data_IF_764953068939
#
_entry.id   IF_764953068939
#
_cell.length_a   1.000
_cell.length_b   1.000
_cell.length_c   1.000
_cell.angle_alpha   90.00
_cell.angle_beta   90.00
_cell.angle_gamma   90.00
#
_symmetry.space_group_name_H-M   'P 1'
#
loop_
_entity.id
_entity.type
_entity.pdbx_description
1 polymer ?
#
# COMPACT_ATOMS: atom_id res chain seq x y z
N UNK A 1 -0.88 -16.50 -3.38
CA UNK A 1 -1.88 -15.84 -2.29
C UNK A 1 -2.54 -17.17 -1.52
N UNK A 2 -2.46 -16.32 -0.55
CA UNK A 2 -3.12 -18.00 0.56
C UNK A 2 -4.61 -17.05 1.19
N UNK A 3 -5.40 -18.38 1.09
CA UNK A 3 -6.93 -18.14 2.02
C UNK A 3 -6.83 -17.78 3.16
N UNK A 4 -7.91 -17.45 3.79
CA UNK A 4 -8.25 -17.55 5.08
C UNK A 4 -8.46 -19.18 5.51
N UNK A 5 -8.72 -19.48 4.46
CA UNK A 5 -8.58 -21.87 4.96
C UNK A 5 -7.49 -21.97 4.38
N UNK A 6 -6.31 -21.36 4.39
CA UNK A 6 -4.97 -21.97 4.15
C UNK A 6 -4.77 -22.46 2.95
N UNK A 7 -5.38 -22.28 1.86
CA UNK A 7 -5.46 -23.09 0.27
C UNK A 7 -4.80 -22.12 -0.31
N UNK A 8 -3.38 -22.46 -1.00
CA UNK A 8 -2.75 -21.69 -2.48
C UNK A 8 -3.87 -21.28 -3.71
N UNK A 9 -4.26 -20.11 -3.73
CA UNK A 9 -4.54 -19.24 -4.86
C UNK A 9 -3.89 -18.79 -5.79
N UNK A 10 -4.20 -18.54 -7.22
CA UNK A 10 -3.42 -17.90 -7.99
C UNK A 10 -4.69 -16.45 -8.55
N UNK A 11 -5.36 -16.36 -8.21
CA UNK A 11 -7.00 -15.40 -8.47
C UNK A 11 -7.56 -15.24 -7.50
N UNK A 12 -8.13 -14.33 -7.18
CA UNK A 12 -9.28 -13.65 -6.12
C UNK A 12 -10.50 -13.07 -6.40
N UNK A 13 -11.69 -13.03 -6.20
CA UNK A 13 -12.43 -12.66 -6.35
C UNK A 13 -13.00 -11.75 -5.90
N UNK A 14 -14.19 -10.78 -5.77
CA UNK A 14 -14.39 -9.86 -4.95
C UNK A 14 -15.15 -10.54 -3.19
N UNK A 15 -14.76 -9.66 -2.61
CA UNK A 15 -14.89 -9.87 -1.02
C UNK A 15 -14.07 -11.17 -0.65
N UNK A 16 -13.18 -11.57 -1.19
CA UNK A 16 -12.19 -12.60 -0.86
C UNK A 16 -11.12 -12.68 0.07
N UNK A 17 -11.07 -12.75 1.66
CA UNK A 17 -10.06 -12.37 2.01
C UNK A 17 -8.37 -13.26 2.10
N UNK A 18 -7.52 -12.58 2.00
CA UNK A 18 -6.58 -13.15 1.40
C UNK A 18 -4.82 -12.70 1.67
N UNK A 19 -3.86 -13.70 2.17
CA UNK A 19 -2.79 -13.33 2.73
C UNK A 19 -1.78 -12.80 1.17
N UNK A 20 -1.20 -11.82 1.19
CA UNK A 20 -0.16 -11.92 0.09
C UNK A 20 1.18 -12.00 1.06
N UNK A 21 2.00 -12.27 0.42
CA UNK A 21 2.86 -12.71 0.72
C UNK A 21 4.93 -12.00 -0.34
N UNK A 22 5.98 -10.83 0.06
CA UNK A 22 6.30 -10.83 -0.66
C UNK A 22 6.54 -9.29 -0.99
N UNK A 23 5.72 -8.32 -0.12
CA UNK A 23 6.14 -6.86 -0.33
C UNK A 23 7.18 -6.36 0.31
N UNK A 24 7.38 -5.17 -0.27
CA UNK A 24 8.92 -4.66 0.80
C UNK A 24 8.56 -3.92 1.71
N UNK A 25 7.56 -4.42 2.42
CA UNK A 25 7.53 -3.65 3.56
C UNK A 25 5.97 -4.23 4.48
N UNK A 26 5.62 -3.60 5.55
CA UNK A 26 4.29 -4.00 6.36
C UNK A 26 3.35 -2.68 5.52
N UNK A 27 2.50 -2.92 5.41
CA UNK A 27 1.43 -1.96 4.71
C UNK A 27 0.68 -1.15 6.24
N UNK A 28 0.04 -0.40 6.08
CA UNK A 28 -0.95 -0.12 7.42
C UNK A 28 -2.35 0.04 7.11
N UNK A 29 -2.77 -0.53 8.33
CA UNK A 29 -4.33 -0.80 8.51
C UNK A 29 -4.92 -0.08 7.74
N UNK A 30 -5.98 -0.60 6.64
CA UNK A 30 -6.59 0.39 6.00
C UNK A 30 -6.28 1.10 4.96
N UNK A 31 -4.85 0.62 4.10
CA UNK A 31 -4.29 1.31 2.92
C UNK A 31 -5.17 0.56 1.53
N UNK A 32 -5.01 1.35 1.20
CA UNK A 32 -5.64 0.27 -0.76
C UNK A 32 -4.91 0.28 -1.53
N UNK A 33 -4.83 -1.15 -1.54
CA UNK A 33 -4.15 -1.45 -2.77
C UNK A 33 -4.85 -1.87 -3.98
N UNK A 34 -3.68 -1.37 -4.76
CA UNK A 34 -3.58 -0.63 -6.38
C UNK A 34 -2.95 -1.62 -7.47
N UNK A 35 -3.91 -1.93 -8.35
CA UNK A 35 -3.10 -3.33 -9.09
C UNK A 35 -2.45 -1.58 -10.33
N UNK A 36 -1.23 -2.45 -10.83
CA UNK A 36 -0.59 -1.41 -11.79
C UNK A 36 0.27 -2.26 -12.47
N UNK A 37 0.28 -1.41 -13.51
CA UNK A 37 1.11 -2.72 -14.78
C UNK A 37 2.61 -3.18 -14.54
N UNK A 38 3.36 -2.76 -14.21
CA UNK A 38 4.72 -2.89 -14.40
C UNK A 38 5.60 -2.05 -12.55
N UNK A 39 6.63 -3.00 -12.40
CA UNK A 39 6.95 -2.43 -11.38
C UNK A 39 7.84 -0.79 -11.44
N UNK A 40 7.92 -0.39 -12.20
CA UNK A 40 8.43 1.06 -13.02
C UNK A 40 7.17 2.00 -12.35
N UNK A 41 6.05 1.94 -13.00
CA UNK A 41 4.85 2.16 -12.67
C UNK A 41 4.53 2.57 -10.97
N UNK A 42 4.67 1.40 -10.25
CA UNK A 42 4.26 1.24 -8.46
C UNK A 42 5.72 1.88 -8.06
N UNK A 43 7.03 1.88 -8.22
CA UNK A 43 8.00 2.71 -8.07
C UNK A 43 7.76 3.64 -7.95
N UNK A 44 7.35 4.58 -9.09
CA UNK A 44 7.05 6.24 -9.62
C UNK A 44 6.05 6.50 -8.36
N UNK A 45 4.52 5.96 -8.65
CA UNK A 45 3.64 6.30 -8.04
C UNK A 45 3.84 6.31 -6.28
N UNK A 46 4.38 5.01 -5.62
CA UNK A 46 4.88 5.17 -3.86
C UNK A 46 5.93 6.22 -4.18
N UNK A 47 7.12 6.70 -4.85
CA UNK A 47 7.89 7.94 -4.32
C UNK A 47 6.89 8.96 -4.10
N UNK A 48 5.88 9.41 -5.38
CA UNK A 48 5.33 10.40 -5.02
C UNK A 48 4.47 10.11 -4.27
N UNK A 49 3.59 9.41 -3.40
CA UNK A 49 2.66 9.42 -2.31
C UNK A 49 3.52 9.95 -1.08
N UNK A 50 4.89 9.41 -1.12
CA UNK A 50 5.74 9.15 0.24
C UNK A 50 6.00 10.32 0.18
N UNK A 51 6.22 11.05 -0.91
CA UNK A 51 7.02 12.52 -1.05
C UNK A 51 5.69 14.20 -0.62
N UNK A 52 4.95 13.57 -1.10
CA UNK A 52 3.31 14.68 -0.92
C UNK A 52 2.94 14.08 0.84
N UNK A 53 3.06 13.11 1.31
CA UNK A 53 3.18 12.65 2.50
C UNK A 53 3.99 13.62 3.46
N UNK A 54 5.28 13.11 3.24
CA UNK A 54 7.00 14.20 4.31
C UNK A 54 6.24 15.55 4.25
N UNK A 55 5.75 16.35 2.96
CA UNK A 55 5.59 17.83 3.04
C UNK A 55 4.10 17.83 3.65
N UNK A 56 3.34 17.02 3.50
CA UNK A 56 2.38 17.05 4.33
C UNK A 56 2.45 17.49 5.79
N UNK A 57 3.37 16.68 6.33
CA UNK A 57 3.77 16.57 7.85
C UNK A 57 4.24 17.55 8.54
N UNK A 58 5.23 17.52 7.37
CA UNK A 58 5.96 19.07 7.67
C UNK A 58 5.55 20.29 8.10
N UNK A 59 4.42 20.61 7.26
CA UNK A 59 3.38 21.66 7.01
C UNK A 59 2.69 21.40 8.52
N UNK A 60 2.16 20.48 8.82
CA UNK A 60 1.23 20.36 9.82
C UNK A 60 2.65 20.56 10.94
N UNK A 61 3.35 20.24 10.65
CA UNK A 61 4.15 20.42 12.21
C UNK A 61 4.91 21.76 12.63
N UNK A 62 4.88 22.56 11.25
CA UNK A 62 5.44 24.17 10.88
C UNK A 62 3.97 24.98 11.90
N UNK A 63 2.19 24.28 11.37
CA UNK A 63 1.14 25.64 11.78
C UNK A 63 1.40 24.66 13.23
N UNK A 64 1.52 23.64 14.01
CA UNK A 64 1.08 23.70 15.35
C UNK A 64 2.41 24.63 16.22
N UNK A 65 2.86 25.05 15.76
CA UNK A 65 4.17 25.61 16.61
C UNK A 65 4.44 26.90 16.48
N UNK A 66 2.99 27.67 16.01
CA UNK A 66 2.83 28.85 15.98
C UNK A 66 1.50 29.39 16.62
#
# INVERSE_FOLDING_TARGET
MITDNGKNITSAGPSTPLEVLGLSGTPNAGDEMIVVPDEKKAREVTLFRQGKFRESKIAEQQAFKN
#
